data_IF_298179855353
#
_entry.id   IF_298179855353
#
_cell.length_a   1.000
_cell.length_b   1.000
_cell.length_c   1.000
_cell.angle_alpha   90.00
_cell.angle_beta   90.00
_cell.angle_gamma   90.00
#
_symmetry.space_group_name_H-M   'P 1'
#
loop_
_entity.id
_entity.type
_entity.pdbx_description
1 polymer ?
#
# COMPACT_ATOMS: atom_id res chain seq x y z
N UNK A 1 -6.18 6.48 1.48
CA UNK A 1 -5.94 6.11 0.28
C UNK A 1 -6.80 6.95 -0.59
N UNK A 2 -8.05 6.79 -0.59
CA UNK A 2 -9.11 6.88 -1.71
C UNK A 2 -9.24 8.09 -1.96
N UNK A 3 -9.01 9.41 -0.85
CA UNK A 3 -8.69 10.85 -1.48
C UNK A 3 -7.19 11.19 -1.72
N UNK A 4 -6.56 10.46 -2.28
CA UNK A 4 -5.25 10.49 -2.92
C UNK A 4 -5.44 10.05 -4.70
N UNK A 5 -6.69 9.59 -4.56
CA UNK A 5 -6.94 8.96 -5.78
C UNK A 5 -7.12 10.24 -7.20
N UNK A 6 -7.04 10.42 -8.07
CA UNK A 6 -7.10 11.23 -9.20
C UNK A 6 -8.69 10.28 -9.80
N UNK A 7 -9.01 11.44 -10.94
CA UNK A 7 -10.77 11.01 -11.20
C UNK A 7 -10.62 9.80 -11.50
N UNK A 8 -11.42 8.37 -11.48
CA UNK A 8 -11.38 6.96 -12.08
C UNK A 8 -11.86 7.10 -13.22
N UNK A 9 -12.97 8.11 -13.75
CA UNK A 9 -14.11 8.12 -14.46
C UNK A 9 -12.87 7.35 -16.03
N UNK A 10 -13.72 6.31 -16.68
CA UNK A 10 -12.90 5.51 -17.72
C UNK A 10 -11.18 4.98 -17.52
N UNK A 11 -11.22 5.16 -16.48
CA UNK A 11 -9.46 4.54 -16.08
C UNK A 11 -9.31 3.13 -16.44
N UNK A 12 -8.06 2.61 -16.71
CA UNK A 12 -7.90 1.83 -16.25
C UNK A 12 -6.82 1.34 -15.18
N UNK A 13 -7.20 0.70 -14.11
CA UNK A 13 -6.82 0.52 -12.72
C UNK A 13 -5.91 -1.50 -12.44
N UNK A 14 -4.70 -1.27 -11.69
CA UNK A 14 -4.15 -2.05 -11.13
C UNK A 14 -4.13 -2.16 -9.88
N UNK A 15 -4.51 -3.14 -8.67
CA UNK A 15 -4.35 -2.81 -7.49
C UNK A 15 -3.45 -3.86 -7.47
N UNK A 16 -2.48 -4.01 -6.82
CA UNK A 16 -1.37 -4.99 -5.91
C UNK A 16 -1.65 -5.43 -4.49
N UNK A 17 -2.05 -6.34 -4.64
CA UNK A 17 -2.18 -6.87 -3.17
C UNK A 17 -3.64 -6.44 -2.84
N UNK A 18 -4.46 -7.09 -3.86
CA UNK A 18 -6.01 -7.06 -3.52
C UNK A 18 -6.62 -7.03 -2.64
N UNK A 19 -6.65 -8.25 -2.12
CA UNK A 19 -7.14 -9.35 -0.89
C UNK A 19 -8.28 -9.48 -1.50
N UNK A 20 -9.53 -9.06 -0.52
CA UNK A 20 -10.92 -9.46 -0.77
C UNK A 20 -11.74 -8.58 -2.23
N UNK A 21 -10.59 -7.87 -2.92
CA UNK A 21 -11.50 -7.29 -4.18
C UNK A 21 -12.49 -5.75 -3.27
N UNK A 22 -12.23 -5.39 -2.51
CA UNK A 22 -13.15 -4.45 -1.66
C UNK A 22 -12.79 -2.89 -2.41
N UNK A 23 -11.58 -2.68 -2.58
CA UNK A 23 -11.06 -1.31 -3.68
C UNK A 23 -11.39 -1.46 -4.70
N UNK A 24 -11.32 -2.30 -5.54
CA UNK A 24 -11.88 -3.07 -7.07
C UNK A 24 -13.06 -2.72 -7.04
N UNK A 25 -13.94 -3.33 -6.25
CA UNK A 25 -15.55 -2.98 -6.09
C UNK A 25 -15.47 -1.30 -6.27
N UNK A 26 -15.08 -0.09 -5.12
CA UNK A 26 -14.73 0.86 -4.99
C UNK A 26 -14.18 1.82 -6.14
N UNK A 27 -13.75 1.21 -7.40
CA UNK A 27 -13.27 2.03 -8.21
C UNK A 27 -14.08 1.90 -9.16
N UNK A 28 -14.74 0.23 -9.79
CA UNK A 28 -16.00 -0.19 -10.07
C UNK A 28 -16.86 1.03 -10.24
N UNK A 29 -17.71 1.68 -8.71
CA UNK A 29 -18.79 2.05 -8.76
C UNK A 29 -18.00 3.50 -9.07
N UNK A 30 -16.80 4.33 -8.94
CA UNK A 30 -16.38 5.51 -9.55
C UNK A 30 -16.16 5.56 -10.60
N UNK A 31 -16.44 4.63 -11.16
CA UNK A 31 -16.90 4.49 -13.16
C UNK A 31 -15.20 3.98 -13.71
N UNK A 32 -14.37 3.72 -13.30
CA UNK A 32 -13.24 3.02 -13.56
C UNK A 32 -13.82 2.47 -14.30
N UNK A 33 -12.92 2.12 -15.99
CA UNK A 33 -13.85 1.16 -17.13
C UNK A 33 -13.13 -0.40 -17.19
N UNK A 34 -12.23 -0.33 -16.14
CA UNK A 34 -11.55 -1.74 -16.06
C UNK A 34 -10.82 -1.57 -14.62
N UNK A 35 -10.81 -2.51 -14.02
CA UNK A 35 -9.92 -3.19 -13.05
C UNK A 35 -9.67 -4.44 -13.28
N UNK A 36 -7.66 -4.53 -12.38
CA UNK A 36 -7.28 -5.55 -12.15
C UNK A 36 -6.66 -6.06 -11.26
N UNK A 37 -6.96 -7.06 -10.37
CA UNK A 37 -6.05 -7.19 -8.78
C UNK A 37 -5.23 -8.22 -9.14
N UNK A 38 -4.19 -8.45 -8.29
CA UNK A 38 -3.36 -9.50 -7.90
C UNK A 38 -3.40 -9.83 -6.32
N UNK A 39 -3.47 -11.05 -5.90
CA UNK A 39 -3.34 -11.17 -5.02
C UNK A 39 -2.46 -12.69 -4.81
N UNK A 40 -1.52 -12.89 -3.64
CA UNK A 40 -0.99 -14.08 -3.66
C UNK A 40 -2.08 -15.85 -3.02
N UNK A 41 -2.71 -14.74 -2.82
CA UNK A 41 -4.14 -15.36 -1.56
C UNK A 41 -4.85 -16.12 -2.86
N UNK A 42 -4.95 -17.02 -3.01
CA UNK A 42 -6.57 -18.28 -3.76
C UNK A 42 -7.45 -17.69 -2.95
N UNK A 43 -7.64 -18.21 -1.85
CA UNK A 43 -8.78 -17.54 -1.02
C UNK A 43 -9.49 -16.13 -0.92
N UNK A 44 -8.51 -15.29 -1.19
CA UNK A 44 -8.84 -13.83 -0.48
C UNK A 44 -9.42 -13.63 -2.46
N UNK A 45 -8.44 -13.94 -3.78
CA UNK A 45 -9.23 -13.50 -5.30
C UNK A 45 -11.01 -14.78 -5.10
N UNK A 46 -10.84 -15.38 -4.84
CA UNK A 46 -12.14 -16.82 -4.85
C UNK A 46 -13.15 -15.67 -4.13
N UNK A 47 -12.83 -14.80 -3.07
CA UNK A 47 -13.77 -14.06 -2.15
C UNK A 47 -13.86 -12.70 -3.26
N UNK A 48 -12.93 -11.99 -3.51
CA UNK A 48 -12.92 -11.02 -4.34
C UNK A 48 -13.67 -11.49 -5.44
N UNK A 49 -13.52 -12.14 -6.20
CA UNK A 49 -14.41 -12.83 -7.65
C UNK A 49 -15.74 -12.82 -7.09
N UNK A 50 -16.22 -13.08 -5.65
CA UNK A 50 -17.58 -13.96 -5.58
C UNK A 50 -18.35 -12.30 -5.46
N UNK A 51 -17.46 -11.33 -4.59
CA UNK A 51 -17.97 -9.98 -4.09
C UNK A 51 -18.36 -9.09 -5.79
N UNK A 52 -17.58 -9.21 -6.20
CA UNK A 52 -17.43 -8.30 -7.30
C UNK A 52 -18.78 -9.14 -8.31
N UNK A 53 -18.78 -10.38 -8.44
CA UNK A 53 -20.23 -10.79 -9.52
C UNK A 53 -21.47 -10.75 -8.84
N UNK A 54 -21.34 -10.55 -7.31
CA UNK A 54 -22.73 -9.76 -6.75
C UNK A 54 -23.20 -8.92 -7.23
N UNK A 55 -22.32 -7.96 -7.79
CA UNK A 55 -22.59 -6.95 -8.24
C UNK A 55 -22.43 -6.63 -10.39
N UNK A 56 -23.95 -7.56 -10.18
CA UNK A 56 -23.59 -7.96 -11.84
C UNK A 56 -23.19 -6.88 -12.82
N UNK A 57 -23.93 -5.55 -12.52
CA UNK A 57 -22.82 -4.60 -13.27
C UNK A 57 -22.20 -4.49 -13.49
N UNK A 58 -20.84 -5.12 -12.59
CA UNK A 58 -19.45 -5.25 -13.38
C UNK A 58 -18.84 -6.21 -13.98
N UNK A 59 -19.43 -6.86 -14.45
CA UNK A 59 -19.48 -8.27 -15.74
C UNK A 59 -18.18 -7.60 -16.71
N UNK A 60 -17.37 -8.33 -16.96
CA UNK A 60 -16.46 -8.37 -18.17
C UNK A 60 -15.81 -7.00 -17.71
N UNK A 61 -15.82 -5.79 -16.78
CA UNK A 61 -15.11 -5.27 -16.21
C UNK A 61 -13.68 -4.97 -15.17
N UNK A 62 -13.99 -6.52 -14.52
CA UNK A 62 -12.40 -7.06 -13.90
C UNK A 62 -11.83 -8.11 -14.13
N UNK A 63 -10.75 -8.31 -13.78
CA UNK A 63 -9.89 -9.40 -13.89
C UNK A 63 -9.22 -9.56 -12.80
N UNK A 64 -8.55 -11.08 -12.14
CA UNK A 64 -8.61 -11.31 -11.24
C UNK A 64 -7.42 -12.35 -11.37
N UNK A 65 -5.79 -12.17 -10.93
CA UNK A 65 -4.57 -12.74 -11.21
C UNK A 65 -3.73 -13.53 -9.83
N UNK A 66 -3.51 -14.83 -9.26
CA UNK A 66 -3.21 -15.06 -8.43
C UNK A 66 -1.58 -14.82 -8.86
N UNK A 67 -0.91 -13.99 -8.18
CA UNK A 67 0.19 -13.57 -8.55
C UNK A 67 1.02 -12.61 -7.75
N UNK A 68 2.24 -12.88 -7.44
CA UNK A 68 3.03 -12.68 -6.37
C UNK A 68 3.78 -11.03 -6.96
N UNK A 69 3.56 -9.87 -6.08
CA UNK A 69 4.19 -8.45 -6.51
C UNK A 69 5.46 -8.83 -7.20
N UNK A 70 6.55 -9.25 -6.63
CA UNK A 70 7.64 -9.57 -7.73
C UNK A 70 7.98 -10.39 -8.69
N UNK A 71 6.55 -10.65 -8.82
CA UNK A 71 6.42 -11.58 -10.44
C UNK A 71 5.47 -10.37 -11.35
N UNK A 72 5.33 -9.33 -11.39
CA UNK A 72 4.52 -8.48 -12.00
C UNK A 72 4.88 -8.33 -13.29
N UNK A 73 6.33 -8.46 -14.11
CA UNK A 73 6.29 -8.17 -15.11
C UNK A 73 5.80 -9.47 -15.70
N UNK A 74 5.38 -10.54 -14.68
CA UNK A 74 4.35 -11.74 -15.96
C UNK A 74 3.01 -11.44 -16.12
N UNK A 75 2.42 -10.35 -15.44
CA UNK A 75 1.08 -10.12 -15.73
C UNK A 75 0.82 -9.62 -16.95
N UNK A 76 -0.12 -10.21 -17.90
CA UNK A 76 0.24 -9.81 -19.15
C UNK A 76 -0.78 -8.70 -19.45
N UNK A 77 -1.45 -7.99 -18.84
CA UNK A 77 -1.91 -6.61 -19.20
C UNK A 77 -0.43 -5.41 -18.79
N UNK A 78 -0.97 -4.64 -19.55
CA UNK A 78 -0.18 -3.18 -18.79
C UNK A 78 -0.81 -1.96 -19.47
N UNK A 79 -0.34 -0.73 -19.19
CA UNK A 79 -0.87 0.69 -19.84
C UNK A 79 -1.88 0.87 -19.34
N UNK A 80 -1.61 1.01 -17.69
CA UNK A 80 -2.62 1.34 -16.42
C UNK A 80 -2.67 2.78 -16.53
N UNK A 81 -3.82 3.66 -15.96
CA UNK A 81 -3.83 4.78 -15.73
C UNK A 81 -3.52 5.34 -13.98
N UNK A 82 -3.75 3.99 -13.60
CA UNK A 82 -3.50 4.21 -11.96
C UNK A 82 -3.04 2.25 -11.52
N UNK A 83 -2.15 2.68 -10.89
CA UNK A 83 -1.67 1.67 -10.20
C UNK A 83 -1.56 1.74 -8.35
N UNK A 84 -2.50 1.03 -7.95
CA UNK A 84 -2.93 0.84 -6.20
C UNK A 84 -1.96 -0.21 -5.52
N UNK A 85 -1.69 -0.19 -4.46
CA UNK A 85 -1.46 -1.19 -3.47
C UNK A 85 -1.62 -0.43 -1.87
N UNK A 86 -2.82 -1.54 -1.11
CA UNK A 86 -3.16 -0.87 0.23
C UNK A 86 -2.67 -1.98 0.87
N UNK A 87 -1.25 -1.53 2.30
CA UNK A 87 -1.33 -2.03 3.29
C UNK A 87 -0.45 -3.46 3.12
N UNK A 88 0.42 -3.04 1.55
CA UNK A 88 1.52 -4.29 1.19
C UNK A 88 2.59 -4.38 1.02
N UNK A 89 3.29 -3.15 0.21
CA UNK A 89 4.59 -2.80 0.07
C UNK A 89 5.64 -3.07 1.49
N UNK A 90 5.53 -3.07 2.65
CA UNK A 90 6.05 -3.28 3.36
C UNK A 90 6.46 -5.35 3.46
N UNK A 91 5.87 -5.75 2.96
CA UNK A 91 6.33 -7.18 2.39
C UNK A 91 7.16 -7.22 1.58
N UNK A 92 7.65 -6.43 0.96
CA UNK A 92 8.60 -6.49 -0.56
C UNK A 92 10.10 -6.46 0.07
N UNK A 93 10.83 -7.45 -0.46
CA UNK A 93 12.18 -7.13 0.22
C UNK A 93 12.74 -6.47 -0.98
N UNK A 94 12.89 -6.61 -2.54
CA UNK A 94 13.26 -5.73 -3.43
C UNK A 94 12.22 -4.95 -3.87
N UNK A 95 12.52 -3.71 -3.00
CA UNK A 95 11.42 -2.43 -3.43
C UNK A 95 11.52 -1.86 -4.87
N UNK A 96 13.00 -2.04 -4.86
CA UNK A 96 13.25 -1.01 -6.71
C UNK A 96 13.07 -1.61 -7.37
N UNK A 97 13.52 -2.50 -6.99
CA UNK A 97 12.84 -3.57 -8.38
C UNK A 97 11.51 -3.36 -8.61
N UNK A 98 10.34 -4.15 -7.80
CA UNK A 98 8.75 -3.67 -7.90
C UNK A 98 8.36 -2.48 -8.40
N UNK A 99 9.00 -1.10 -8.16
CA UNK A 99 9.24 0.04 -8.51
C UNK A 99 9.19 0.38 -10.06
N UNK A 100 10.32 -0.43 -10.27
CA UNK A 100 10.87 -0.13 -11.84
C UNK A 100 9.86 -1.18 -12.48
N UNK A 101 9.28 -2.30 -11.89
CA UNK A 101 8.40 -3.01 -12.77
C UNK A 101 6.88 -2.50 -12.64
N UNK A 102 6.22 -1.60 -11.65
CA UNK A 102 5.75 -0.96 -11.57
C UNK A 102 5.55 0.50 -12.63
N UNK A 103 6.61 0.94 -12.73
CA UNK A 103 6.80 2.31 -13.67
C UNK A 103 6.65 1.37 -15.27
N UNK A 104 6.61 0.48 -15.48
CA UNK A 104 6.99 -0.30 -16.67
C UNK A 104 5.51 -0.69 -17.19
N UNK A 105 4.53 -1.33 -16.39
CA UNK A 105 3.26 -1.32 -15.98
C UNK A 105 2.00 -0.34 -16.21
N UNK A 106 2.88 1.21 -16.10
CA UNK A 106 2.17 2.67 -15.84
C UNK A 106 2.31 2.95 -17.42
N UNK A 107 1.10 3.69 -18.12
CA UNK A 107 1.11 5.09 -18.92
C UNK A 107 2.04 5.67 -18.57
N UNK A 108 2.82 6.50 -19.46
CA UNK A 108 3.10 7.67 -19.27
C UNK A 108 2.38 8.64 -18.61
N UNK A 109 3.07 9.35 -17.11
CA UNK A 109 1.99 10.02 -16.73
C UNK A 109 1.03 9.45 -15.81
N UNK A 110 0.92 8.30 -15.84
CA UNK A 110 0.05 7.58 -15.08
C UNK A 110 0.40 7.71 -13.25
N UNK A 111 -0.54 7.18 -12.41
CA UNK A 111 -0.65 7.65 -11.33
C UNK A 111 -0.37 6.30 -10.33
N UNK A 112 0.86 6.13 -9.39
CA UNK A 112 1.07 5.30 -8.02
C UNK A 112 0.59 5.79 -6.94
N UNK A 113 -0.69 5.49 -6.54
CA UNK A 113 -1.20 5.66 -4.48
C UNK A 113 -0.69 4.31 -3.97
N UNK A 114 -0.18 4.43 -2.85
CA UNK A 114 -0.12 3.51 -1.82
C UNK A 114 -0.13 3.90 -0.50
N UNK A 115 -0.16 2.72 0.23
CA UNK A 115 -0.07 3.00 1.53
C UNK A 115 0.63 1.94 1.67
N UNK A 116 1.54 1.62 3.27
CA UNK A 116 2.63 0.91 4.01
C UNK A 116 2.31 0.95 5.01
N UNK A 117 2.47 0.07 6.16
CA UNK A 117 3.27 0.11 7.59
C UNK A 117 4.55 2.03 7.53
N UNK A 118 3.73 2.78 8.45
CA UNK A 118 4.96 4.08 8.67
C UNK A 118 6.19 3.59 9.14
N UNK A 119 7.37 3.90 8.51
CA UNK A 119 9.03 3.36 8.72
C UNK A 119 8.93 3.68 10.70
N UNK A 120 8.20 4.48 11.16
CA UNK A 120 8.66 4.51 12.77
C UNK A 120 7.62 3.18 13.32
N UNK A 121 6.93 2.72 12.54
CA UNK A 121 6.06 1.35 12.86
C UNK A 121 6.88 0.26 12.56
N UNK A 122 7.66 0.25 11.52
CA UNK A 122 8.65 -1.37 10.75
C UNK A 122 9.84 -0.91 11.72
N UNK A 123 10.59 0.47 12.00
CA UNK A 123 11.51 0.17 12.61
C UNK A 123 12.36 -0.79 13.97
N UNK A 124 11.06 -1.09 14.81
CA UNK A 124 11.22 -1.94 15.79
C UNK A 124 11.83 -3.61 15.20
N UNK A 125 12.91 -3.98 16.24
CA UNK A 125 13.40 -5.25 15.95
C UNK A 125 12.90 -5.99 17.19
N UNK A 126 13.03 -5.56 18.09
CA UNK A 126 12.91 -6.15 19.47
C UNK A 126 12.43 -5.11 20.56
N UNK A 127 11.94 -6.21 22.11
CA UNK A 127 11.72 -5.01 23.08
C UNK A 127 10.57 -4.19 22.51
N UNK A 128 9.89 -4.04 24.40
CA UNK A 128 8.74 -2.68 24.38
C UNK A 128 9.09 -1.49 23.84
N UNK A 129 7.96 -1.22 22.32
CA UNK A 129 7.37 -0.07 21.87
C UNK A 129 7.07 1.25 22.56
N UNK A 130 6.43 1.00 24.13
CA UNK A 130 6.11 2.26 24.71
C UNK A 130 6.49 2.11 26.10
N UNK A 131 7.41 3.07 26.13
CA UNK A 131 7.26 3.37 27.48
C UNK A 131 6.21 3.54 28.55
N UNK A 132 6.15 3.10 29.75
CA UNK A 132 4.52 3.05 30.36
C UNK A 132 5.32 3.78 31.90
N UNK A 133 4.47 4.58 32.13
CA UNK A 133 4.70 4.97 33.81
C UNK A 133 4.22 4.43 34.73
N UNK A 134 4.23 4.00 36.37
CA UNK A 134 3.74 3.72 37.02
C UNK A 134 2.69 3.02 36.92
N UNK A 135 1.47 3.64 36.39
CA UNK A 135 0.29 3.45 36.27
C UNK A 135 -0.04 2.53 34.87
N UNK A 136 0.81 2.19 34.50
CA UNK A 136 1.39 0.77 33.13
C UNK A 136 0.46 1.95 31.76
N UNK A 137 0.61 3.44 31.88
CA UNK A 137 -0.26 4.17 30.92
C UNK A 137 0.91 4.43 29.75
N UNK A 138 0.99 4.19 28.54
CA UNK A 138 1.47 4.53 27.58
C UNK A 138 2.16 6.04 27.79
N UNK A 139 3.43 6.41 27.72
CA UNK A 139 3.86 7.56 27.56
C UNK A 139 4.49 8.34 26.57
N UNK A 140 5.42 7.44 26.02
CA UNK A 140 6.48 7.57 24.99
C UNK A 140 6.05 6.45 24.28
N UNK A 141 6.67 6.94 22.76
CA UNK A 141 6.99 6.05 21.61
C UNK A 141 8.40 5.51 21.41
N UNK A 142 8.95 4.60 21.54
CA UNK A 142 10.65 4.43 21.86
C UNK A 142 10.90 4.05 20.14
N UNK A 143 11.45 5.06 19.57
CA UNK A 143 12.35 5.02 18.28
C UNK A 143 13.59 4.19 18.11
N UNK A 144 13.43 3.16 17.93
CA UNK A 144 14.46 1.77 17.82
C UNK A 144 14.74 1.88 16.29
N UNK A 145 16.52 0.98 16.02
CA UNK A 145 16.34 0.91 14.81
C UNK A 145 16.14 1.39 13.48
N UNK A 146 15.77 2.59 14.01
CA UNK A 146 15.20 3.37 12.53
C UNK A 146 15.97 3.72 11.69
N UNK A 147 17.67 3.55 11.53
CA UNK A 147 18.36 3.48 10.68
C UNK A 147 18.70 2.16 9.76
N UNK A 148 18.62 1.18 11.11
CA UNK A 148 19.26 -0.33 10.58
C UNK A 148 17.98 -0.70 9.68
N UNK A 149 18.16 -0.77 8.18
CA UNK A 149 17.14 -0.99 7.57
C UNK A 149 16.98 -2.64 7.31
N UNK A 150 15.97 -2.98 6.82
CA UNK A 150 16.21 -4.54 5.86
C UNK A 150 15.10 -5.62 6.97
N UNK A 151 15.31 -7.04 6.93
CA UNK A 151 14.43 -7.82 7.13
C UNK A 151 13.62 -7.37 9.02
N UNK A 152 12.44 -7.35 9.39
CA UNK A 152 11.63 -7.82 10.58
C UNK A 152 10.80 -8.62 10.40
N UNK A 153 11.39 -9.99 11.18
CA UNK A 153 10.43 -11.00 11.79
C UNK A 153 9.23 -10.34 12.83
N UNK A 154 8.03 -10.92 12.54
CA UNK A 154 6.99 -10.49 13.54
C UNK A 154 6.31 -12.08 13.77
N UNK A 155 5.41 -11.50 14.49
CA UNK A 155 4.13 -12.88 14.84
C UNK A 155 3.28 -12.13 15.06
N UNK A 156 2.23 -12.54 13.53
CA UNK A 156 0.61 -12.22 13.91
C UNK A 156 -0.36 -13.60 14.17
N UNK A 157 -0.90 -13.10 15.34
CA UNK A 157 -1.87 -14.84 15.97
C UNK A 157 -0.84 -15.39 16.14
N UNK A 158 0.36 -16.12 16.61
CA UNK A 158 1.08 -16.92 16.22
C UNK A 158 1.71 -17.43 15.11
N UNK A 159 1.60 -16.79 14.09
CA UNK A 159 1.83 -17.24 12.76
C UNK A 159 3.13 -16.25 12.33
N UNK A 160 4.18 -16.81 12.27
CA UNK A 160 5.60 -15.41 11.66
C UNK A 160 5.05 -15.22 10.33
N UNK A 161 5.58 -13.70 10.27
CA UNK A 161 5.58 -13.25 8.77
C UNK A 161 6.68 -11.94 8.73
N UNK A 162 6.66 -11.99 7.43
CA UNK A 162 7.98 -11.11 7.52
C UNK A 162 7.73 -9.76 7.06
N UNK A 163 8.32 -8.33 6.86
CA UNK A 163 8.69 -7.32 6.58
C UNK A 163 9.69 -6.88 6.16
N UNK A 164 9.70 -5.52 5.44
CA UNK A 164 10.77 -4.83 5.13
C UNK A 164 10.84 -3.74 5.99
N UNK A 165 11.84 -3.03 6.74
CA UNK A 165 11.81 -1.80 6.64
C UNK A 165 12.96 -0.81 6.31
N UNK A 166 12.22 0.41 5.74
CA UNK A 166 12.96 1.41 4.84
C UNK A 166 12.69 2.52 5.92
N UNK A 167 13.68 3.26 6.03
CA UNK A 167 13.57 4.75 6.15
C UNK A 167 12.70 5.15 5.26
N UNK A 168 11.87 6.36 5.41
CA UNK A 168 11.29 6.93 4.39
C UNK A 168 11.75 8.12 3.80
N UNK A 169 13.59 8.03 4.23
CA UNK A 169 13.79 8.50 2.88
C UNK A 169 14.37 7.76 1.80
N UNK A 170 14.86 6.13 2.13
CA UNK A 170 15.16 5.14 1.45
C UNK A 170 13.84 5.55 0.68
N UNK A 171 12.07 5.27 0.87
CA UNK A 171 11.14 4.83 0.42
C UNK A 171 10.89 6.35 -0.67
N UNK A 172 11.43 7.67 -0.34
CA UNK A 172 11.65 8.21 -1.30
C UNK A 172 12.47 8.43 -2.63
N UNK A 173 13.35 8.11 -2.61
CA UNK A 173 14.54 7.91 -3.25
C UNK A 173 14.64 7.08 -4.00
N UNK A 174 14.33 5.56 -3.31
CA UNK A 174 13.65 4.75 -4.38
C UNK A 174 12.44 5.08 -5.38
N UNK A 175 11.71 5.63 -5.19
CA UNK A 175 10.65 5.96 -6.10
C UNK A 175 11.00 7.23 -7.30
N UNK A 176 11.52 8.05 -6.41
CA UNK A 176 12.55 8.86 -7.61
C UNK A 176 13.60 8.44 -9.02
N UNK A 177 14.12 7.46 -8.10
CA UNK A 177 15.22 6.62 -8.97
C UNK A 177 14.61 6.01 -9.83
N UNK A 178 13.55 5.33 -9.49
CA UNK A 178 12.33 4.30 -10.23
C UNK A 178 11.75 4.95 -11.40
N UNK A 179 11.66 6.72 -11.49
CA UNK A 179 11.22 7.92 -12.52
C UNK A 179 9.92 8.15 -11.69
N UNK A 180 9.39 8.18 -10.63
CA UNK A 180 7.94 9.04 -10.12
C UNK A 180 8.80 10.19 -9.71
N UNK A 181 7.67 11.17 -9.77
CA UNK A 181 7.85 12.61 -9.19
C UNK A 181 6.63 12.26 -7.62
N UNK A 182 7.23 12.76 -6.67
CA UNK A 182 5.98 12.68 -5.23
C UNK A 182 5.32 13.96 -5.89
N UNK A 183 3.98 13.49 -5.39
CA UNK A 183 2.71 14.93 -5.90
C UNK A 183 2.17 14.72 -4.32
N UNK A 184 1.93 13.96 -3.43
CA UNK A 184 1.68 13.78 -2.20
C UNK A 184 2.07 12.75 -1.29
N UNK A 185 2.13 13.42 -0.20
CA UNK A 185 2.40 12.16 1.00
C UNK A 185 1.39 12.40 2.09
N UNK A 186 1.39 11.86 3.08
CA UNK A 186 0.04 11.67 4.02
C UNK A 186 0.58 10.72 5.27
N UNK A 187 0.36 11.06 6.06
CA UNK A 187 0.12 10.42 7.80
C UNK A 187 -1.44 10.70 8.33
N UNK A 188 -1.84 9.79 7.76
CA UNK A 188 -3.30 10.37 8.24
C UNK A 188 -3.48 10.15 9.80
N UNK A 189 -4.15 10.85 10.47
CA UNK A 189 -4.77 11.33 11.76
C UNK A 189 -6.03 10.74 12.16
N UNK A 190 -6.84 10.51 13.29
CA UNK A 190 -7.84 10.13 13.50
C UNK A 190 -8.48 11.30 13.32
N UNK A 191 -9.91 11.53 12.47
CA UNK A 191 -10.67 12.55 12.92
C UNK A 191 -11.49 12.80 14.13
N UNK A 192 -11.11 13.90 15.19
CA UNK A 192 -11.31 14.68 16.04
C UNK A 192 -12.97 13.94 16.22
N UNK A 193 -13.14 13.09 17.02
CA UNK A 193 -14.35 12.67 17.43
C UNK A 193 -14.94 12.02 18.92
N UNK A 194 -15.76 12.62 19.17
CA UNK A 194 -15.99 12.48 20.98
C UNK A 194 -15.91 10.83 21.51
N UNK A 195 -16.22 10.28 20.56
CA UNK A 195 -16.43 8.69 20.82
C UNK A 195 -15.11 8.18 20.02
N UNK A 196 -14.18 8.24 20.12
CA UNK A 196 -12.81 7.47 19.77
C UNK A 196 -12.43 7.05 20.89
N UNK A 197 -12.46 5.72 21.19
CA UNK A 197 -12.23 4.69 21.95
C UNK A 197 -10.53 5.28 22.87
N UNK A 198 -10.41 4.73 23.92
CA UNK A 198 -9.22 5.10 24.31
C UNK A 198 -8.60 3.69 23.75
N UNK A 199 -8.48 2.86 22.99
CA UNK A 199 -7.82 1.47 21.90
C UNK A 199 -7.05 2.63 21.11
N UNK A 200 -7.21 4.27 20.24
CA UNK A 200 -6.82 4.48 19.60
C UNK A 200 -5.50 5.89 20.16
N UNK A 201 -5.55 5.85 21.11
CA UNK A 201 -5.14 7.01 21.81
C UNK A 201 -3.51 6.71 21.66
N UNK A 202 -3.11 6.17 21.14
CA UNK A 202 -1.52 5.70 20.55
C UNK A 202 -1.32 6.20 19.17
N UNK A 203 -2.41 6.36 18.66
CA UNK A 203 -2.19 7.02 17.14
C UNK A 203 -2.45 8.46 17.36
N UNK A 204 -1.94 9.68 18.39
CA UNK A 204 -1.44 10.69 18.34
C UNK A 204 0.07 10.85 18.73
N UNK A 205 0.26 10.02 18.87
CA UNK A 205 1.82 10.31 19.03
C UNK A 205 2.69 9.23 18.19
N UNK A 206 1.95 8.79 16.77
CA UNK A 206 2.83 8.22 15.85
C UNK A 206 1.70 8.07 14.96
N UNK A 207 1.98 8.27 13.51
CA UNK A 207 1.95 7.28 12.00
C UNK A 207 1.83 6.18 12.14
N UNK A 208 0.75 5.10 11.99
CA UNK A 208 1.07 4.26 11.93
C UNK A 208 1.08 3.79 10.45
N UNK A 209 0.60 4.52 9.70
CA UNK A 209 0.45 4.20 7.90
C UNK A 209 0.91 5.70 7.74
N UNK A 210 2.00 5.36 6.31
CA UNK A 210 2.31 6.46 5.46
C UNK A 210 1.60 6.09 4.03
N UNK A 211 0.96 7.08 3.10
CA UNK A 211 0.25 7.34 1.68
C UNK A 211 1.10 8.04 1.01
N UNK A 212 1.24 7.22 0.02
CA UNK A 212 2.11 8.04 -1.40
C UNK A 212 1.53 8.23 -2.34
N UNK A 213 1.13 9.21 -3.00
CA UNK A 213 0.91 9.66 -4.29
C UNK A 213 2.21 10.04 -5.22
N UNK A 214 1.93 9.28 -6.15
CA UNK A 214 3.45 9.76 -7.41
C UNK A 214 2.50 9.39 -8.52
N UNK A 215 3.64 10.13 -9.27
CA UNK A 215 3.26 10.08 -10.71
C UNK A 215 4.77 9.86 -11.59
N UNK A 216 4.29 8.65 -12.51
CA UNK A 216 5.35 8.70 -13.59
C UNK A 216 5.50 9.52 -14.17
N UNK A 217 7.09 10.06 -14.71
CA UNK A 217 7.64 10.93 -15.34
C UNK A 217 8.00 10.47 -16.76
N UNK A 218 7.61 10.95 -17.79
CA UNK A 218 8.66 10.44 -18.94
C UNK A 218 10.18 11.30 -18.56
N UNK A 219 10.98 10.17 -18.32
CA UNK A 219 12.50 10.30 -18.80
C UNK A 219 12.55 11.13 -20.20
N UNK A 220 12.84 12.31 -19.73
CA UNK A 220 13.41 13.03 -21.47
C UNK A 220 14.54 13.00 -21.06
N UNK A 221 14.83 11.29 -21.89
CA UNK A 221 16.38 11.12 -21.94
C UNK A 221 17.21 12.23 -22.98
N UNK A 222 18.02 12.54 -22.12
CA UNK A 222 19.14 13.25 -22.38
C UNK A 222 19.90 12.81 -23.40
#
# INVERSE_FOLDING_TARGET
>A
MLSLLPDLQGKKLLDLGCGTGGHLQLYLERNAERVVGTDLSVKMLEQAEQELQKCGQFSGRFSLYQLPMEKLSELPESDFDVITSSFAFHYIEDFPTLLAMIANKLKSNGTLVFSQEHPITTCHKEGERWEKNEKKQQVAYRLNHYRDEGLRERNWFQQPFKTYHRTTATIINDLIAAGFQIEQMAEPMLAEQPQWHDEFKDLRHRPPLLFIKARKVINLTK
#
